data_IF_074614906836
#
_entry.id   IF_074614906836
#
_cell.length_a   1.000
_cell.length_b   1.000
_cell.length_c   1.000
_cell.angle_alpha   90.00
_cell.angle_beta   90.00
_cell.angle_gamma   90.00
#
_symmetry.space_group_name_H-M   'P 1'
#
loop_
_entity.id
_entity.type
_entity.pdbx_description
1 polymer ?
#
# COMPACT_ATOMS: atom_id res chain seq x y z
N UNK A 1 23.74 11.64 36.16
CA UNK A 1 24.15 11.18 35.26
C UNK A 1 23.75 9.40 34.87
N UNK A 2 22.60 9.24 33.49
CA UNK A 2 22.53 8.02 33.81
C UNK A 2 22.71 7.99 32.18
N UNK A 3 23.23 7.22 31.40
CA UNK A 3 23.17 7.10 29.75
C UNK A 3 22.64 5.46 29.43
N UNK A 4 21.70 5.62 28.67
CA UNK A 4 20.95 5.14 27.73
C UNK A 4 20.99 3.44 28.08
N UNK A 5 19.62 3.08 27.44
CA UNK A 5 19.42 2.88 26.29
C UNK A 5 18.10 2.95 25.49
N UNK A 6 18.18 3.02 24.03
CA UNK A 6 16.73 3.35 23.21
C UNK A 6 16.76 1.72 22.48
N UNK A 7 15.69 1.60 22.06
CA UNK A 7 14.75 1.41 21.32
C UNK A 7 14.66 -0.69 21.27
N UNK A 8 13.78 -1.30 21.19
CA UNK A 8 13.65 -2.66 20.85
C UNK A 8 12.07 -2.98 21.25
N UNK A 9 10.81 -2.39 20.15
CA UNK A 9 9.80 -3.01 19.45
C UNK A 9 10.25 -3.86 18.24
N UNK A 10 11.26 -4.82 18.42
CA UNK A 10 11.13 -5.88 17.33
C UNK A 10 11.16 -7.37 17.66
N UNK A 11 10.09 -8.05 17.50
CA UNK A 11 10.11 -9.13 17.65
C UNK A 11 8.54 -9.69 17.07
N UNK A 12 8.97 -10.55 16.18
CA UNK A 12 8.32 -12.01 15.52
C UNK A 12 7.30 -11.43 14.69
N UNK A 13 7.49 -11.18 13.72
CA UNK A 13 6.70 -11.49 12.16
C UNK A 13 7.90 -12.24 11.62
N UNK A 14 7.07 -13.66 11.10
CA UNK A 14 7.64 -14.37 9.44
C UNK A 14 8.05 -13.16 8.77
N UNK A 15 8.83 -12.75 7.66
CA UNK A 15 9.14 -12.01 6.67
C UNK A 15 7.79 -12.61 5.86
N UNK A 16 6.55 -11.58 6.08
CA UNK A 16 5.17 -11.43 5.31
C UNK A 16 5.62 -11.01 3.90
N UNK A 17 5.61 -11.91 2.57
CA UNK A 17 6.04 -11.55 1.42
C UNK A 17 5.28 -10.28 0.99
N UNK A 18 4.11 -9.97 0.95
CA UNK A 18 3.15 -9.42 0.39
C UNK A 18 3.49 -8.00 1.48
N UNK A 19 4.17 -7.68 2.33
CA UNK A 19 4.61 -6.07 2.78
C UNK A 19 5.09 -5.24 1.51
N UNK A 20 4.19 -4.07 1.44
CA UNK A 20 4.78 -3.36 0.69
C UNK A 20 5.78 -2.15 1.55
N UNK A 21 7.35 -2.45 0.42
CA UNK A 21 8.17 -1.25 0.49
C UNK A 21 8.21 -0.20 -0.71
N UNK A 22 7.65 -0.01 -1.51
CA UNK A 22 7.27 1.51 -2.25
C UNK A 22 6.09 1.88 -2.51
N UNK A 23 5.79 2.80 -2.33
CA UNK A 23 4.24 3.03 -3.20
C UNK A 23 4.63 4.39 -3.75
N UNK A 24 3.85 4.60 -4.72
CA UNK A 24 3.60 6.19 -5.71
C UNK A 24 2.96 6.27 -5.70
N UNK A 25 1.15 6.82 -5.50
CA UNK A 25 -0.02 7.27 -5.91
C UNK A 25 0.28 8.33 -7.80
N UNK A 26 -0.21 7.17 -8.70
CA UNK A 26 0.06 7.80 -9.95
C UNK A 26 -1.34 8.67 -10.16
N UNK A 27 -1.40 9.44 -11.37
CA UNK A 27 -2.60 10.10 -11.68
C UNK A 27 -4.43 8.54 -12.25
N UNK A 28 -5.21 8.83 -12.30
CA UNK A 28 -6.17 8.52 -12.45
C UNK A 28 -6.48 7.05 -11.65
N UNK A 29 -6.17 7.12 -10.14
CA UNK A 29 -6.20 6.26 -9.27
C UNK A 29 -5.58 5.12 -9.49
N UNK A 30 -4.42 5.50 -9.82
CA UNK A 30 -3.58 3.91 -9.68
C UNK A 30 -2.44 4.09 -8.68
N UNK A 31 -1.95 3.24 -8.09
CA UNK A 31 -0.72 2.95 -7.24
C UNK A 31 0.06 1.87 -7.83
N UNK A 32 1.87 2.41 -8.23
CA UNK A 32 2.68 1.94 -8.38
C UNK A 32 3.32 1.47 -7.06
N UNK A 33 3.26 0.16 -7.05
CA UNK A 33 3.53 -0.46 -5.75
C UNK A 33 4.76 -1.72 -6.00
N UNK A 34 5.69 -1.66 -4.51
CA UNK A 34 6.83 -2.73 -4.84
C UNK A 34 7.03 -3.91 -3.81
N UNK A 35 6.78 -4.80 -3.45
CA UNK A 35 6.80 -5.82 -2.47
C UNK A 35 7.96 -6.21 -1.29
N UNK A 36 8.29 -6.34 -0.64
CA UNK A 36 9.39 -6.94 0.16
C UNK A 36 10.18 -8.41 -1.07
N UNK A 37 9.30 -9.21 -1.61
CA UNK A 37 9.67 -10.42 -2.18
C UNK A 37 10.06 -9.76 -3.57
N UNK A 38 9.99 -8.62 -4.22
CA UNK A 38 10.17 -8.06 -5.35
C UNK A 38 9.51 -8.14 -6.46
N UNK A 39 8.11 -8.97 -6.07
CA UNK A 39 7.10 -8.03 -7.30
C UNK A 39 6.51 -6.76 -7.02
N UNK A 40 6.55 -6.41 -7.81
CA UNK A 40 6.21 -4.66 -8.05
C UNK A 40 4.99 -4.86 -9.91
N UNK A 41 4.16 -4.09 -9.29
CA UNK A 41 3.08 -3.27 -9.91
C UNK A 41 2.14 -2.69 -10.36
N UNK A 42 1.28 -1.77 -10.79
CA UNK A 42 0.17 -1.04 -11.10
C UNK A 42 -1.04 -1.63 -10.39
N UNK A 43 -1.87 -1.38 -9.39
CA UNK A 43 -2.86 -1.73 -9.16
C UNK A 43 -4.02 -0.89 -9.07
N UNK A 44 -4.69 -0.72 -10.28
CA UNK A 44 -6.11 0.50 -10.59
C UNK A 44 -6.84 0.20 -10.09
N UNK A 45 -7.20 1.53 -8.73
CA UNK A 45 -8.03 1.25 -7.96
C UNK A 45 -9.60 2.25 -8.42
N UNK A 46 -9.35 2.35 -10.13
CA UNK A 46 -10.74 3.44 -10.38
C UNK A 46 -11.58 2.86 -10.62
N UNK A 47 -11.48 1.54 -10.86
CA UNK A 47 -12.84 0.78 -11.17
C UNK A 47 -13.48 0.41 -9.21
N UNK A 48 -12.60 0.42 -8.49
CA UNK A 48 -13.28 0.06 -7.25
C UNK A 48 -13.79 1.23 -6.65
N UNK A 49 -13.27 2.30 -6.90
CA UNK A 49 -13.73 3.66 -6.57
C UNK A 49 -14.89 4.45 -7.04
N UNK A 50 -15.16 3.97 -8.68
CA UNK A 50 -16.38 4.06 -9.21
C UNK A 50 -17.54 3.42 -9.02
N UNK A 51 -17.77 2.33 -8.19
CA UNK A 51 -18.80 2.28 -7.05
C UNK A 51 -18.69 2.45 -5.93
N UNK A 52 -19.88 2.05 -5.58
CA UNK A 52 -19.95 2.40 -3.67
C UNK A 52 -18.69 1.54 -2.78
N UNK A 53 -17.93 2.13 -2.31
CA UNK A 53 -16.42 1.96 -1.95
C UNK A 53 -16.79 1.84 -0.51
N UNK A 54 -17.83 2.21 0.16
CA UNK A 54 -18.00 2.72 1.15
C UNK A 54 -16.75 3.64 1.92
N UNK A 55 -15.95 3.00 3.15
CA UNK A 55 -15.41 4.20 3.44
C UNK A 55 -14.29 4.87 2.99
N UNK A 56 -14.26 4.12 2.00
CA UNK A 56 -12.93 4.81 0.67
C UNK A 56 -13.55 5.73 -0.12
N UNK A 57 -14.60 6.17 -0.05
CA UNK A 57 -15.24 7.24 -0.77
C UNK A 57 -14.21 8.27 -0.81
N UNK A 58 -13.88 8.80 0.31
CA UNK A 58 -12.75 10.02 0.95
C UNK A 58 -11.64 10.03 -0.20
N UNK A 59 -11.59 8.77 -0.93
CA UNK A 59 -10.20 8.17 -1.68
C UNK A 59 -11.06 8.86 -3.33
N UNK A 60 -11.99 9.19 -3.55
CA UNK A 60 -12.42 9.32 -5.03
C UNK A 60 -12.29 11.30 -5.00
N UNK A 61 -11.61 11.64 -3.75
CA UNK A 61 -10.60 13.09 -3.65
C UNK A 61 -9.68 12.83 -4.43
N UNK A 62 -8.71 13.67 -5.52
CA UNK A 62 -7.76 13.02 -5.82
C UNK A 62 -6.20 14.06 -5.21
N UNK A 63 -6.86 14.80 -3.97
CA UNK A 63 -6.03 15.40 -3.39
C UNK A 63 -5.68 14.14 -2.11
N UNK A 64 -6.69 13.76 -1.37
CA UNK A 64 -6.75 12.60 -0.71
C UNK A 64 -5.94 11.19 -1.30
N UNK A 65 -6.27 11.02 -2.20
CA UNK A 65 -5.51 9.68 -3.19
C UNK A 65 -4.46 10.01 -3.22
N UNK A 66 -3.46 11.18 -3.58
CA UNK A 66 -2.14 11.32 -3.19
C UNK A 66 -1.36 11.63 -2.51
N UNK A 67 -2.11 11.37 -1.05
CA UNK A 67 -1.35 11.52 -0.01
C UNK A 67 -1.21 10.05 0.56
N UNK A 68 -0.91 9.29 -0.20
CA UNK A 68 -0.95 7.35 0.30
C UNK A 68 0.75 7.16 -0.22
N UNK A 69 0.80 6.65 1.28
CA UNK A 69 2.25 6.41 1.64
C UNK A 69 1.98 4.88 2.74
N UNK A 70 3.30 4.24 3.11
CA UNK A 70 3.36 3.53 3.56
C UNK A 70 3.07 3.44 5.04
N UNK A 71 2.69 2.55 5.27
CA UNK A 71 2.60 2.28 6.77
C UNK A 71 2.58 1.32 7.74
N UNK A 72 3.08 0.99 8.68
CA UNK A 72 3.21 -0.93 8.96
C UNK A 72 3.43 -2.06 7.45
N UNK A 73 3.66 -1.38 6.68
CA UNK A 73 3.52 -2.47 5.49
C UNK A 73 2.25 -2.46 4.53
N UNK A 74 1.15 -1.87 4.81
CA UNK A 74 0.67 -1.14 3.94
C UNK A 74 0.55 -0.19 3.21
N UNK A 75 -0.53 0.05 2.48
CA UNK A 75 -0.51 1.38 1.65
C UNK A 75 -1.67 2.16 2.47
N UNK A 76 -1.31 3.91 3.30
CA UNK A 76 -2.31 4.02 4.19
C UNK A 76 -2.55 5.44 3.61
N UNK A 77 -3.53 6.33 3.84
CA UNK A 77 -3.33 7.61 3.83
C UNK A 77 -3.47 8.29 4.51
N UNK A 78 -3.32 9.95 4.44
CA UNK A 78 -3.71 10.59 5.92
C UNK A 78 -4.65 10.78 6.63
N UNK A 79 -6.11 10.20 6.16
CA UNK A 79 -6.78 10.04 6.63
C UNK A 79 -6.92 8.95 7.36
N UNK A 80 -6.16 7.87 7.69
CA UNK A 80 -5.76 6.55 8.44
C UNK A 80 -6.63 5.60 7.70
N UNK A 81 -7.20 6.17 5.85
CA UNK A 81 -7.41 4.42 5.68
C UNK A 81 -6.73 3.75 5.19
N UNK A 82 -6.91 2.48 5.03
CA UNK A 82 -5.49 1.70 4.52
C UNK A 82 -5.89 0.64 3.42
N UNK A 83 -5.11 -0.06 2.45
CA UNK A 83 -5.31 -1.13 2.02
C UNK A 83 -4.74 -2.18 2.13
N UNK A 84 -5.30 -3.05 2.31
CA UNK A 84 -4.59 -4.32 2.27
C UNK A 84 -3.82 -4.83 1.47
N UNK A 85 -1.86 -4.99 2.23
CA UNK A 85 -1.21 -5.65 1.28
C UNK A 85 -1.39 -6.73 0.55
N UNK A 86 -2.12 -7.76 1.28
CA UNK A 86 -2.24 -8.84 0.64
C UNK A 86 -3.56 -8.99 -0.35
N UNK A 87 -4.29 -8.35 -0.69
CA UNK A 87 -5.62 -7.71 -1.49
C UNK A 87 -5.04 -7.52 -2.97
N UNK A 88 -4.12 -6.10 -2.46
CA UNK A 88 -3.02 -5.54 -3.88
C UNK A 88 -2.17 -6.54 -4.14
N UNK A 89 -1.48 -8.27 -3.07
CA UNK A 89 -0.66 -9.12 -3.95
C UNK A 89 -1.57 -10.06 -4.86
N UNK A 90 -2.43 -10.16 -5.06
CA UNK A 90 -3.66 -11.40 -5.19
C UNK A 90 -3.78 -10.36 -6.30
N UNK A 91 -4.27 -9.50 -6.50
CA UNK A 91 -5.07 -8.70 -7.43
C UNK A 91 -3.67 -8.77 -8.86
N UNK A 92 -2.56 -8.47 -8.47
CA UNK A 92 -0.93 -8.40 -9.37
C UNK A 92 -0.73 -9.99 -9.75
N UNK A 93 -1.23 -11.19 -8.75
CA UNK A 93 -0.95 -12.19 -9.32
C UNK A 93 -1.94 -12.84 -10.17
N UNK A 94 -3.17 -12.57 -9.44
CA UNK A 94 -4.46 -13.34 -10.60
C UNK A 94 -4.57 -11.88 -12.17
N UNK A 95 -4.27 -10.35 -12.04
CA UNK A 95 -4.93 -10.48 -13.62
C UNK A 95 -2.93 -10.05 -13.95
N UNK A 96 -2.78 -10.83 -15.14
CA UNK A 96 -1.92 -10.74 -16.29
C UNK A 96 -1.17 -8.96 -16.13
N UNK A 97 -0.77 -8.11 -15.03
CA UNK A 97 -0.47 -6.84 -14.89
C UNK A 97 0.77 -7.48 -15.40
N UNK A 98 1.29 -6.15 -16.24
CA UNK A 98 2.72 -6.18 -16.58
C UNK A 98 4.11 -5.95 -15.24
N UNK A 99 4.69 -7.25 -14.42
CA UNK A 99 5.54 -6.59 -14.30
C UNK A 99 6.74 -6.68 -14.99
N UNK A 100 6.93 -4.89 -14.59
CA UNK A 100 7.91 -4.28 -15.57
C UNK A 100 9.03 -4.87 -14.61
N UNK A 101 10.22 -5.62 -15.62
CA UNK A 101 11.43 -5.88 -14.99
C UNK A 101 12.95 -5.11 -15.09
#
# INVERSE_FOLDING_TARGET
>A
MRATTNTEQNQAAGIIPWRVLKVNALPVFQLSVQFIDGTEGIVDMAAFLRRDCGIFESLRDAGMFSTAHIENGAVTWENGLDLAPDRMYDELQNAEVYVVR
#
